data_IF_645039812380
#
_entry.id   IF_645039812380
#
_cell.length_a   1.000
_cell.length_b   1.000
_cell.length_c   1.000
_cell.angle_alpha   90.00
_cell.angle_beta   90.00
_cell.angle_gamma   90.00
#
_symmetry.space_group_name_H-M   'P 1'
#
loop_
_entity.id
_entity.type
_entity.pdbx_description
1 polymer ?
#
# COMPACT_ATOMS: atom_id res chain seq x y z
N UNK A 1 -21.78 42.79 15.24
CA UNK A 1 -22.36 41.48 16.21
C UNK A 1 -22.61 40.31 16.06
N UNK A 2 -21.37 39.58 15.26
CA UNK A 2 -22.01 37.93 14.83
C UNK A 2 -20.78 36.92 14.77
N UNK A 3 -19.66 36.96 16.28
CA UNK A 3 -18.53 36.64 16.57
C UNK A 3 -18.26 35.46 17.46
N UNK A 4 -19.16 35.11 18.41
CA UNK A 4 -18.65 34.29 19.61
C UNK A 4 -19.97 33.43 20.02
N UNK A 5 -20.91 32.83 19.24
CA UNK A 5 -21.72 31.61 19.06
C UNK A 5 -21.54 30.47 18.33
N UNK A 6 -20.82 30.76 17.13
CA UNK A 6 -20.53 29.48 16.33
C UNK A 6 -19.18 28.83 16.84
N UNK A 7 -17.99 29.38 17.31
CA UNK A 7 -16.70 29.02 17.92
C UNK A 7 -17.03 28.18 19.06
N UNK A 8 -18.13 28.94 19.60
CA UNK A 8 -18.67 27.74 21.02
C UNK A 8 -19.31 25.95 20.93
N UNK A 9 -19.44 26.24 19.49
CA UNK A 9 -19.87 24.76 18.81
C UNK A 9 -19.27 23.53 18.50
N UNK A 10 -18.16 23.94 18.06
CA UNK A 10 -17.23 23.10 17.73
C UNK A 10 -16.32 22.96 18.71
N UNK A 11 -15.97 23.34 20.07
CA UNK A 11 -15.59 23.19 20.80
C UNK A 11 -15.60 21.62 22.16
N UNK A 12 -17.34 21.31 22.06
CA UNK A 12 -17.98 20.78 22.50
C UNK A 12 -18.28 19.23 21.77
N UNK A 13 -17.56 18.91 21.13
CA UNK A 13 -17.64 18.00 20.22
C UNK A 13 -16.46 16.72 19.85
N UNK A 14 -15.14 17.80 20.89
CA UNK A 14 -13.92 16.82 20.75
C UNK A 14 -13.59 16.30 22.41
N UNK A 15 -14.41 16.21 23.11
CA UNK A 15 -14.72 15.57 24.69
C UNK A 15 -15.08 14.70 24.81
N UNK A 16 -15.71 13.87 23.97
CA UNK A 16 -16.21 12.48 23.92
C UNK A 16 -16.00 11.63 23.26
N UNK A 17 -14.85 10.96 24.15
CA UNK A 17 -14.07 9.48 22.99
C UNK A 17 -12.98 9.05 23.58
N UNK A 18 -12.41 9.96 24.64
CA UNK A 18 -10.78 9.33 25.05
C UNK A 18 -11.03 8.22 26.50
N UNK A 19 -11.34 7.52 26.76
CA UNK A 19 -11.22 6.85 27.68
C UNK A 19 -10.15 6.21 28.07
N UNK A 20 -9.21 6.40 29.01
CA UNK A 20 -8.10 6.07 29.55
C UNK A 20 -7.93 4.49 29.54
N UNK A 21 -7.22 3.81 28.83
CA UNK A 21 -7.14 2.04 29.50
C UNK A 21 -6.37 2.21 30.37
N UNK A 22 -7.08 2.00 31.96
CA UNK A 22 -6.60 1.50 33.01
C UNK A 22 -5.77 0.64 32.91
N UNK A 23 -4.50 0.30 32.69
CA UNK A 23 -3.42 -0.71 32.36
C UNK A 23 -3.84 -1.24 33.68
N UNK A 24 -4.21 -2.30 34.46
CA UNK A 24 -3.69 -2.91 35.87
C UNK A 24 -2.49 -3.95 35.50
N UNK A 25 -1.58 -2.99 35.85
CA UNK A 25 -0.01 -3.30 36.71
C UNK A 25 -0.84 -4.07 37.87
N UNK A 26 -0.32 -4.98 37.79
CA UNK A 26 -0.08 -6.10 38.69
C UNK A 26 -1.11 -6.84 39.58
N UNK A 27 -1.57 -8.39 39.41
CA UNK A 27 -1.71 -9.21 39.79
C UNK A 27 -1.37 -10.55 38.81
N UNK A 28 -0.76 -11.00 38.57
CA UNK A 28 0.12 -12.42 39.66
C UNK A 28 1.30 -12.55 38.76
N UNK A 29 2.03 -12.89 40.53
CA UNK A 29 3.51 -13.51 39.88
C UNK A 29 3.30 -15.41 40.48
N UNK A 30 4.12 -15.58 39.65
CA UNK A 30 4.50 -17.32 39.69
C UNK A 30 3.31 -18.35 39.41
N UNK A 31 3.36 -18.59 37.98
CA UNK A 31 3.81 -20.23 37.41
C UNK A 31 4.80 -20.08 36.37
N UNK A 32 6.38 -20.03 36.89
CA UNK A 32 6.48 -20.93 36.42
C UNK A 32 7.01 -22.66 35.95
N UNK A 33 6.56 -22.73 34.78
CA UNK A 33 7.10 -24.23 34.32
C UNK A 33 6.93 -24.75 33.08
N UNK A 34 7.87 -24.20 32.21
CA UNK A 34 8.47 -25.04 31.18
C UNK A 34 7.35 -25.74 30.31
N UNK A 35 7.44 -25.18 29.10
CA UNK A 35 7.41 -26.16 27.62
C UNK A 35 8.72 -25.62 26.86
N UNK A 36 9.66 -25.73 26.40
CA UNK A 36 10.88 -25.23 26.10
C UNK A 36 10.44 -26.20 24.28
N UNK A 37 9.45 -25.66 24.01
CA UNK A 37 9.31 -25.86 21.90
C UNK A 37 9.86 -24.76 20.96
N UNK A 38 10.86 -25.49 20.88
CA UNK A 38 11.53 -25.22 19.80
C UNK A 38 10.56 -25.51 18.61
N UNK A 39 9.92 -24.50 18.42
CA UNK A 39 9.54 -24.07 16.50
C UNK A 39 10.44 -22.74 16.32
N UNK A 40 11.37 -22.64 15.30
CA UNK A 40 12.24 -22.39 15.11
C UNK A 40 10.90 -21.77 14.18
N UNK A 41 10.78 -20.65 14.30
CA UNK A 41 9.84 -19.87 12.91
C UNK A 41 10.85 -18.85 11.94
N UNK A 42 11.49 -19.86 11.36
CA UNK A 42 11.78 -19.29 10.30
C UNK A 42 10.96 -18.04 9.36
N UNK A 43 11.54 -16.87 9.81
CA UNK A 43 10.80 -15.70 9.08
C UNK A 43 11.08 -15.84 7.94
N UNK A 44 10.43 -15.92 7.16
CA UNK A 44 10.30 -15.42 5.64
C UNK A 44 10.34 -14.23 5.05
N UNK A 45 11.65 -13.52 5.42
CA UNK A 45 12.07 -12.47 5.12
C UNK A 45 11.42 -12.43 3.44
N UNK A 46 10.15 -11.67 2.70
CA UNK A 46 10.52 -11.35 1.56
C UNK A 46 11.21 -10.56 1.17
N UNK A 47 12.82 -11.02 0.99
CA UNK A 47 13.70 -9.81 0.44
C UNK A 47 13.47 -9.44 -0.58
N UNK A 48 12.48 -7.92 -0.58
CA UNK A 48 12.84 -7.16 -1.32
C UNK A 48 14.29 -6.42 -1.63
N UNK A 49 15.24 -7.58 -2.46
CA UNK A 49 16.23 -7.19 -2.61
C UNK A 49 16.71 -5.55 -2.90
N UNK A 50 17.59 -5.01 -1.64
CA UNK A 50 17.87 -3.64 -2.06
C UNK A 50 18.53 -3.77 -3.13
N UNK A 51 18.28 -2.15 -3.67
CA UNK A 51 19.25 -1.88 -4.97
C UNK A 51 20.46 -1.20 -3.76
N UNK A 52 21.72 -1.86 -4.14
CA UNK A 52 22.75 -0.89 -3.75
C UNK A 52 23.99 -0.87 -4.94
N UNK A 53 25.36 -0.02 -4.51
CA UNK A 53 26.20 0.46 -5.49
C UNK A 53 26.08 1.23 -5.53
N UNK A 54 26.75 2.62 -6.06
CA UNK A 54 26.66 3.93 -6.47
C UNK A 54 25.79 4.23 -7.06
N UNK A 55 25.53 5.32 -7.40
CA UNK A 55 24.50 6.17 -7.21
C UNK A 55 23.84 5.67 -8.90
N UNK A 56 24.83 5.22 -10.06
CA UNK A 56 24.36 4.64 -11.27
C UNK A 56 23.93 3.28 -11.05
N UNK A 57 23.84 2.70 -9.95
CA UNK A 57 23.87 1.22 -10.01
C UNK A 57 22.53 0.89 -9.60
N UNK A 58 22.49 2.06 -8.35
CA UNK A 58 21.00 2.17 -7.69
C UNK A 58 19.55 2.50 -8.29
N UNK A 59 19.79 3.71 -9.63
CA UNK A 59 19.03 4.17 -10.39
C UNK A 59 18.89 3.12 -11.41
N UNK A 60 19.87 2.36 -11.68
CA UNK A 60 19.79 1.10 -12.68
C UNK A 60 18.66 -0.07 -12.07
N UNK A 61 18.94 -0.67 -10.72
CA UNK A 61 18.61 -1.58 -10.84
C UNK A 61 16.77 -1.04 -10.22
N UNK A 62 16.52 0.64 -9.50
CA UNK A 62 15.74 0.79 -9.42
C UNK A 62 14.56 1.24 -10.83
N UNK A 63 15.01 1.38 -12.05
CA UNK A 63 14.14 1.14 -13.21
C UNK A 63 13.83 -0.02 -13.25
N UNK A 64 14.54 -1.16 -13.48
CA UNK A 64 14.25 -2.39 -14.05
C UNK A 64 13.20 -3.11 -12.59
N UNK A 65 13.44 -2.43 -11.16
CA UNK A 65 12.05 -2.79 -10.19
C UNK A 65 10.62 -2.15 -10.84
N UNK A 66 10.98 -1.38 -11.18
CA UNK A 66 9.68 -0.12 -11.53
C UNK A 66 8.91 -1.12 -13.00
N UNK A 67 10.00 -1.40 -13.89
CA UNK A 67 9.59 -1.87 -15.42
C UNK A 67 9.02 -3.47 -15.08
N UNK A 68 9.69 -4.02 -13.59
CA UNK A 68 8.56 -5.71 -13.46
C UNK A 68 7.52 -5.13 -12.90
N UNK A 69 7.12 -4.34 -12.20
CA UNK A 69 6.19 -3.81 -11.23
C UNK A 69 5.23 -3.25 -12.33
N UNK A 70 5.26 -2.24 -12.92
CA UNK A 70 4.11 -2.19 -14.48
C UNK A 70 4.08 -3.15 -15.33
N UNK A 71 5.20 -3.78 -15.60
CA UNK A 71 4.81 -5.33 -16.09
C UNK A 71 3.29 -5.93 -15.52
N UNK A 72 3.64 -6.25 -14.14
CA UNK A 72 2.74 -7.05 -13.40
C UNK A 72 1.63 -6.15 -13.58
N UNK A 73 1.85 -4.51 -13.31
CA UNK A 73 0.17 -4.50 -13.55
C UNK A 73 -0.45 -4.48 -14.40
N UNK A 74 0.24 -4.53 -15.28
CA UNK A 74 -0.32 -4.73 -17.00
C UNK A 74 -1.16 -5.57 -16.98
N UNK A 75 -0.39 -6.83 -16.80
CA UNK A 75 -1.13 -8.08 -16.72
C UNK A 75 -2.47 -8.16 -16.06
N UNK A 76 -2.15 -7.68 -14.70
CA UNK A 76 -3.37 -7.72 -14.01
C UNK A 76 -4.30 -6.82 -14.46
N UNK A 77 -4.21 -5.92 -14.99
CA UNK A 77 -5.46 -4.80 -15.93
C UNK A 77 -5.86 -5.42 -17.15
N UNK A 78 -5.18 -6.29 -17.71
CA UNK A 78 -5.55 -7.11 -18.73
C UNK A 78 -6.60 -8.36 -18.51
N UNK A 79 -6.65 -9.06 -17.24
CA UNK A 79 -7.09 -10.11 -16.69
C UNK A 79 -8.35 -9.35 -16.08
N UNK A 80 -8.20 -8.09 -15.37
CA UNK A 80 -9.47 -7.64 -15.14
C UNK A 80 -10.79 -7.07 -15.75
N UNK A 81 -9.70 -6.23 -16.73
CA UNK A 81 -10.71 -6.00 -18.04
C UNK A 81 -11.41 -7.19 -18.69
N UNK A 82 -11.18 -7.72 -19.11
CA UNK A 82 -11.21 -9.36 -19.60
C UNK A 82 -12.48 -9.62 -18.64
N UNK A 83 -12.36 -10.02 -17.45
CA UNK A 83 -13.42 -10.30 -16.61
C UNK A 83 -14.59 -9.58 -16.47
N UNK A 84 -14.54 -8.26 -16.62
CA UNK A 84 -15.02 -6.78 -16.40
C UNK A 84 -16.01 -6.85 -17.82
N UNK A 85 -15.54 -7.45 -18.81
CA UNK A 85 -16.16 -7.57 -20.25
C UNK A 85 -16.96 -9.05 -20.10
N UNK A 86 -16.87 -9.98 -19.70
CA UNK A 86 -17.21 -11.31 -19.94
C UNK A 86 -18.44 -11.02 -18.74
N UNK A 87 -18.32 -10.88 -17.26
CA UNK A 87 -19.01 -10.93 -16.43
C UNK A 87 -19.73 -9.63 -15.89
N UNK A 88 -19.45 -8.79 -16.20
CA UNK A 88 -20.48 -7.42 -16.42
C UNK A 88 -20.88 -6.61 -17.12
N UNK A 89 -20.27 -6.79 -18.51
CA UNK A 89 -20.57 -6.54 -19.44
C UNK A 89 -20.10 -4.86 -19.62
N UNK A 90 -18.89 -4.34 -19.29
CA UNK A 90 -18.27 -3.53 -19.37
C UNK A 90 -18.82 -2.40 -18.48
N UNK A 91 -19.91 -2.70 -17.58
CA UNK A 91 -20.36 -1.52 -16.61
C UNK A 91 -19.52 -0.78 -16.15
N UNK A 92 -18.24 -1.51 -15.14
CA UNK A 92 -16.96 -0.82 -14.72
C UNK A 92 -16.21 -0.04 -15.41
N UNK A 93 -15.91 1.10 -15.13
CA UNK A 93 -14.96 1.57 -16.42
C UNK A 93 -13.32 1.82 -15.91
N UNK A 94 -13.03 0.69 -15.77
CA UNK A 94 -11.63 0.44 -15.67
C UNK A 94 -10.40 1.19 -15.71
N UNK A 95 -10.46 1.49 -17.03
CA UNK A 95 -10.06 1.85 -18.36
C UNK A 95 -9.55 3.14 -17.82
N UNK A 96 -10.80 4.44 -17.38
CA UNK A 96 -10.88 5.69 -17.36
C UNK A 96 -10.34 5.76 -15.88
N UNK A 97 -10.27 4.90 -15.06
CA UNK A 97 -9.92 4.31 -13.43
C UNK A 97 -8.45 4.42 -13.62
N UNK A 98 -7.89 4.08 -14.14
CA UNK A 98 -6.73 3.47 -14.89
C UNK A 98 -5.45 4.69 -15.19
N UNK A 99 -6.26 5.76 -16.01
CA UNK A 99 -6.15 6.83 -16.50
C UNK A 99 -5.58 7.74 -15.43
N UNK A 100 -6.57 7.72 -14.75
CA UNK A 100 -6.65 9.05 -13.76
C UNK A 100 -5.41 8.56 -12.71
N UNK A 101 -5.61 7.00 -12.09
CA UNK A 101 -4.29 6.92 -11.25
C UNK A 101 -2.91 6.79 -12.06
N UNK A 102 -2.98 6.86 -13.28
CA UNK A 102 -1.52 7.40 -13.68
C UNK A 102 -0.98 8.54 -13.63
N UNK A 103 -2.36 9.32 -13.96
CA UNK A 103 -1.26 10.97 -13.41
C UNK A 103 -1.62 11.21 -12.05
N UNK A 104 -2.18 10.34 -11.27
CA UNK A 104 -2.17 10.73 -9.52
C UNK A 104 -0.57 10.05 -9.34
N UNK A 105 -0.48 8.64 -9.88
CA UNK A 105 1.16 8.52 -9.30
C UNK A 105 1.86 9.16 -10.08
N UNK A 106 2.37 10.01 -11.31
CA UNK A 106 2.63 10.92 -11.69
C UNK A 106 3.00 12.01 -10.53
N UNK A 107 2.09 13.00 -10.18
CA UNK A 107 1.68 13.85 -9.37
C UNK A 107 2.46 13.61 -8.34
N UNK A 108 2.21 13.02 -7.79
CA UNK A 108 2.88 12.26 -6.40
C UNK A 108 3.88 12.05 -5.88
N UNK A 109 3.86 11.18 -7.10
CA UNK A 109 5.95 11.20 -7.21
C UNK A 109 6.83 11.91 -7.96
N UNK A 110 6.13 12.82 -8.39
CA UNK A 110 6.87 14.29 -8.33
C UNK A 110 6.91 14.97 -7.22
N UNK A 111 5.62 15.35 -6.90
CA UNK A 111 5.86 15.90 -5.37
C UNK A 111 6.56 15.24 -4.15
N UNK A 112 7.06 13.95 -4.46
CA UNK A 112 8.51 13.45 -3.57
C UNK A 112 9.72 13.85 -4.82
N UNK A 113 9.32 13.85 -5.63
CA UNK A 113 10.86 14.47 -6.06
C UNK A 113 11.44 15.55 -5.58
N UNK A 114 10.67 16.83 -5.72
CA UNK A 114 10.39 17.90 -5.03
C UNK A 114 10.65 18.17 -3.46
N UNK A 115 10.19 17.15 -2.61
CA UNK A 115 10.16 17.19 -1.43
C UNK A 115 11.84 16.80 -1.00
N UNK A 116 12.54 16.04 -1.97
CA UNK A 116 13.72 15.61 -1.10
C UNK A 116 14.71 16.15 -2.67
N UNK A 117 14.66 17.73 -2.61
CA UNK A 117 15.33 18.52 -4.14
C UNK A 117 16.28 18.70 -3.77
N UNK A 118 16.80 18.74 -2.34
CA UNK A 118 18.42 18.76 -1.75
C UNK A 118 19.24 17.45 -2.52
N UNK A 119 19.72 17.23 -3.28
CA UNK A 119 20.52 15.86 -3.70
C UNK A 119 20.37 14.78 -4.91
N UNK A 120 21.13 13.59 -4.33
CA UNK A 120 21.07 12.94 -5.82
C UNK A 120 19.75 11.73 -5.18
N UNK A 121 19.20 11.59 -4.44
CA UNK A 121 18.52 10.98 -3.60
C UNK A 121 16.88 11.25 -4.35
N UNK A 122 16.45 12.08 -4.42
CA UNK A 122 15.52 12.59 -4.90
C UNK A 122 15.02 11.94 -6.20
N UNK A 123 16.02 11.34 -6.96
CA UNK A 123 15.64 10.66 -8.12
C UNK A 123 15.17 8.80 -7.29
N UNK A 124 15.96 8.15 -6.57
CA UNK A 124 15.53 7.57 -6.31
C UNK A 124 14.60 7.22 -5.49
N UNK A 125 13.61 8.54 -4.41
CA UNK A 125 12.75 8.57 -3.59
C UNK A 125 11.66 8.84 -4.51
N UNK A 126 11.69 9.54 -5.63
CA UNK A 126 10.41 9.45 -6.46
C UNK A 126 10.23 7.83 -7.35
N UNK A 127 11.73 7.09 -7.49
CA UNK A 127 11.52 5.99 -7.84
C UNK A 127 10.72 4.99 -6.68
N UNK A 128 11.19 5.00 -5.74
CA UNK A 128 10.59 4.78 -4.65
C UNK A 128 8.97 4.53 -4.83
N UNK A 129 8.86 5.77 -4.56
CA UNK A 129 7.15 6.55 -4.52
C UNK A 129 6.84 5.47 -5.72
N UNK A 130 6.80 5.24 -6.97
CA UNK A 130 6.46 5.09 -7.94
C UNK A 130 6.21 3.24 -7.79
N UNK A 131 7.20 2.78 -7.46
CA UNK A 131 6.97 1.36 -7.27
C UNK A 131 6.01 1.19 -6.26
N UNK A 132 5.98 1.99 -5.20
CA UNK A 132 5.40 1.52 -4.02
C UNK A 132 3.57 1.73 -5.01
N UNK A 133 3.55 2.98 -5.12
CA UNK A 133 2.20 3.14 -5.38
C UNK A 133 1.54 1.81 -6.77
N UNK A 134 2.52 1.36 -7.42
CA UNK A 134 2.71 0.59 -8.50
C UNK A 134 1.63 -0.99 -8.14
N UNK A 135 2.89 -1.40 -6.88
CA UNK A 135 2.38 -2.45 -6.44
C UNK A 135 1.22 -2.18 -5.47
N UNK A 136 0.73 -1.30 -4.84
CA UNK A 136 -0.80 -1.18 -4.13
C UNK A 136 -1.43 -0.97 -4.97
N UNK A 137 -1.25 -0.76 -6.21
CA UNK A 137 -2.44 -0.76 -7.78
C UNK A 137 -2.47 -1.76 -7.85
N UNK A 138 -1.77 -2.46 -7.73
CA UNK A 138 -1.63 -3.86 -8.67
C UNK A 138 -2.94 -5.16 -7.44
N UNK A 139 -2.57 -5.16 -6.24
CA UNK A 139 -2.95 -5.29 -5.25
C UNK A 139 -4.44 -4.71 -4.99
N UNK A 140 -4.47 -3.60 -5.17
CA UNK A 140 -6.16 -3.04 -5.08
C UNK A 140 -6.85 -3.28 -6.71
N UNK A 141 -6.72 -3.60 -7.68
CA UNK A 141 -6.68 -4.50 -9.17
C UNK A 141 -7.36 -5.69 -9.46
N UNK A 142 -6.19 -6.65 -7.94
CA UNK A 142 -6.12 -8.35 -7.78
C UNK A 142 -7.43 -8.35 -7.28
N UNK A 143 -8.00 -7.52 -5.38
CA UNK A 143 -8.92 -7.67 -4.96
C UNK A 143 -10.25 -7.18 -5.45
N UNK A 144 -10.43 -6.09 -6.51
CA UNK A 144 -11.37 -5.61 -6.84
C UNK A 144 -12.13 -6.79 -7.80
N UNK A 145 -11.16 -7.22 -8.72
CA UNK A 145 -11.59 -7.69 -9.87
C UNK A 145 -11.52 -9.16 -9.75
N UNK A 146 -10.27 -9.39 -9.66
CA UNK A 146 -9.44 -11.29 -9.42
C UNK A 146 -9.89 -11.64 -8.80
N UNK A 147 -10.68 -11.77 -7.71
CA UNK A 147 -10.72 -12.37 -6.37
C UNK A 147 -12.56 -12.77 -6.28
N UNK A 148 -13.26 -13.82 -5.91
CA UNK A 148 -14.26 -13.38 -5.48
C UNK A 148 -14.60 -13.70 -3.59
N UNK A 149 -15.89 -13.59 -3.90
CA UNK A 149 -16.14 -13.61 -1.92
C UNK A 149 -16.53 -14.60 -1.52
N UNK A 150 -16.73 -15.59 -2.39
CA UNK A 150 -16.63 -17.32 -1.70
C UNK A 150 -15.61 -18.28 -1.71
N UNK A 151 -15.14 -19.09 -1.43
CA UNK A 151 -14.15 -19.93 -1.77
C UNK A 151 -13.49 -20.58 -3.20
N UNK A 152 -14.45 -20.12 -4.17
CA UNK A 152 -13.89 -19.65 -5.73
C UNK A 152 -12.52 -19.00 -5.99
N UNK A 153 -11.54 -20.23 -6.28
CA UNK A 153 -10.13 -19.58 -6.60
C UNK A 153 -10.09 -18.43 -7.55
N UNK A 154 -9.17 -17.19 -7.48
CA UNK A 154 -8.89 -16.11 -7.98
C UNK A 154 -8.25 -16.48 -8.94
N UNK A 155 -8.78 -15.33 -10.00
CA UNK A 155 -8.24 -15.70 -11.59
C UNK A 155 -6.52 -15.31 -11.51
N UNK A 156 -6.42 -14.52 -11.13
CA UNK A 156 -4.45 -14.71 -10.84
C UNK A 156 -3.97 -14.68 -9.29
N UNK A 157 -2.91 -15.16 -8.99
CA UNK A 157 -2.43 -15.22 -7.33
C UNK A 157 -2.41 -13.89 -6.82
N UNK A 158 -2.40 -13.54 -5.80
CA UNK A 158 -1.94 -12.61 -4.65
C UNK A 158 -1.08 -12.18 -5.29
N UNK A 159 -0.63 -10.56 -5.72
CA UNK A 159 0.74 -10.15 -5.76
C UNK A 159 1.34 -9.96 -4.88
N UNK A 160 2.52 -10.22 -5.14
CA UNK A 160 3.34 -10.14 -3.78
C UNK A 160 4.53 -8.86 -4.01
#
# INVERSE_FOLDING_TARGET
MGSLRSLRLLRRQLSLGVRPMRIYVHTLRSIALIVLGLCSVDSVQASTAQCDGNTLEIQTCMAKKLDKANTRLARYLTAAQARIDKDFGSRPNLKTAQAAWVHYRELECGDVFELWAQGTYRTTASSECMLRLTKERTHEIWQAYLTYQDSTPPLLPEPR
#
